data_IF_716718758857
#
_entry.id   IF_716718758857
#
_cell.length_a   1.000
_cell.length_b   1.000
_cell.length_c   1.000
_cell.angle_alpha   90.00
_cell.angle_beta   90.00
_cell.angle_gamma   90.00
#
_symmetry.space_group_name_H-M   'P 1'
#
loop_
_entity.id
_entity.type
_entity.pdbx_description
1 polymer ?
#
# COMPACT_ATOMS: atom_id res chain seq x y z
N UNK A 1 3.56 4.66 46.93
CA UNK A 1 4.03 3.60 46.55
C UNK A 1 5.00 4.03 45.11
N UNK A 2 6.14 4.34 44.86
CA UNK A 2 7.30 4.64 43.80
C UNK A 2 6.95 3.73 42.85
N UNK A 3 6.73 3.56 41.48
CA UNK A 3 7.01 3.39 40.27
C UNK A 3 8.00 3.28 40.13
N UNK A 4 8.43 1.81 39.77
CA UNK A 4 9.73 0.95 39.29
C UNK A 4 10.53 1.79 37.86
N UNK A 5 11.64 2.27 37.76
CA UNK A 5 11.72 2.80 36.93
C UNK A 5 11.84 2.06 35.52
N UNK A 6 11.36 2.25 34.48
CA UNK A 6 11.39 1.26 33.29
C UNK A 6 12.72 1.26 32.71
N UNK A 7 13.07 0.24 32.61
CA UNK A 7 14.64 -0.34 32.55
C UNK A 7 14.62 -0.66 31.20
N UNK A 8 15.56 0.52 30.51
CA UNK A 8 15.80 0.29 29.30
C UNK A 8 16.14 -0.69 28.54
N UNK A 9 15.31 -1.26 27.75
CA UNK A 9 15.68 -2.67 27.40
C UNK A 9 16.16 -2.65 26.35
N UNK A 10 16.41 -1.95 25.19
CA UNK A 10 17.32 -1.76 24.23
C UNK A 10 18.24 -2.14 23.97
N UNK A 11 19.14 -3.36 22.30
CA UNK A 11 19.51 -4.11 22.18
C UNK A 11 20.76 -2.84 21.88
N UNK A 12 20.53 -1.78 22.03
CA UNK A 12 21.72 -0.46 21.44
C UNK A 12 21.48 0.87 22.10
N UNK A 13 22.42 1.48 22.59
CA UNK A 13 22.46 2.51 23.28
C UNK A 13 21.94 3.97 21.56
N UNK A 14 21.05 4.90 21.90
CA UNK A 14 20.77 5.89 21.57
C UNK A 14 21.70 6.84 21.04
N UNK A 15 21.80 7.29 20.09
CA UNK A 15 22.45 8.93 19.72
C UNK A 15 21.61 9.91 19.46
N UNK A 16 21.09 11.09 20.30
CA UNK A 16 20.40 12.24 19.88
C UNK A 16 20.19 12.29 18.94
N UNK A 17 19.45 12.60 17.82
CA UNK A 17 19.18 13.08 16.57
C UNK A 17 18.14 14.13 16.35
N UNK A 18 17.96 15.57 16.05
CA UNK A 18 16.79 16.05 15.68
C UNK A 18 17.22 16.17 14.15
N UNK A 19 16.26 15.67 12.98
CA UNK A 19 16.40 15.79 11.67
C UNK A 19 15.05 15.32 11.33
N UNK A 20 15.24 15.78 9.87
CA UNK A 20 13.82 15.39 9.04
C UNK A 20 14.25 14.09 8.47
N UNK A 21 13.42 13.10 8.17
CA UNK A 21 13.51 11.88 7.24
C UNK A 21 12.59 11.79 6.67
N UNK A 22 12.47 10.67 5.54
CA UNK A 22 11.55 10.38 4.82
C UNK A 22 11.33 8.49 4.93
N UNK A 23 10.47 8.15 4.78
CA UNK A 23 9.74 6.79 5.29
C UNK A 23 9.22 6.30 3.98
N UNK A 24 9.67 5.31 3.28
CA UNK A 24 8.78 4.69 2.24
C UNK A 24 8.06 3.64 3.30
N UNK A 25 6.50 3.47 2.91
CA UNK A 25 5.53 2.53 3.77
C UNK A 25 4.95 1.52 2.33
N UNK A 26 5.48 0.12 2.71
CA UNK A 26 4.90 -0.51 2.06
C UNK A 26 3.71 -1.08 2.56
N UNK A 27 2.17 -0.97 2.04
CA UNK A 27 1.13 -1.97 2.76
C UNK A 27 0.51 -2.78 1.53
N UNK A 28 -0.28 -3.84 2.21
CA UNK A 28 -1.34 -4.69 1.18
C UNK A 28 -2.33 -3.93 1.11
N UNK A 29 -2.73 -3.93 0.02
CA UNK A 29 -4.10 -3.67 -0.30
C UNK A 29 -4.95 -4.76 -1.26
N UNK A 30 -5.66 -4.73 -1.19
CA UNK A 30 -7.02 -5.37 -1.75
C UNK A 30 -7.74 -5.07 -3.09
N UNK A 31 -7.22 -5.53 -3.95
CA UNK A 31 -8.22 -5.33 -5.28
C UNK A 31 -9.01 -5.49 -5.59
N UNK A 32 -9.91 -4.82 -5.75
CA UNK A 32 -11.39 -5.23 -6.65
C UNK A 32 -12.16 -5.03 -7.91
N UNK A 33 -11.68 -4.15 -8.44
CA UNK A 33 -11.36 -4.47 -9.89
C UNK A 33 -10.30 -3.54 -10.51
N UNK A 34 -9.94 -3.57 -11.95
CA UNK A 34 -9.01 -3.50 -12.48
C UNK A 34 -9.02 -3.00 -14.45
N UNK A 35 -8.86 -1.91 -14.47
CA UNK A 35 -8.70 -1.45 -16.25
C UNK A 35 -7.58 -1.18 -16.68
N UNK A 36 -7.24 -0.58 -17.55
CA UNK A 36 -6.42 -0.29 -18.52
C UNK A 36 -5.72 0.80 -17.86
N UNK A 37 -6.60 1.75 -17.39
CA UNK A 37 -6.40 3.00 -16.59
C UNK A 37 -5.84 3.17 -15.02
N UNK A 38 -6.21 1.90 -14.22
CA UNK A 38 -6.39 2.40 -13.07
C UNK A 38 -7.14 1.09 -12.00
N UNK A 39 -7.10 0.89 -10.83
CA UNK A 39 -7.63 -0.21 -9.99
C UNK A 39 -8.18 0.98 -9.29
N UNK A 40 -9.44 -0.29 -8.53
CA UNK A 40 -10.45 0.28 -7.30
C UNK A 40 -9.62 -1.13 -6.61
N UNK A 41 -9.42 -0.31 -5.11
CA UNK A 41 -8.53 -1.33 -3.90
C UNK A 41 -9.41 -1.00 -2.90
N UNK A 42 -9.33 -1.66 -1.52
CA UNK A 42 -9.56 -1.50 -0.16
C UNK A 42 -8.22 -1.56 0.37
N UNK A 43 -7.91 -0.58 1.63
CA UNK A 43 -6.83 -0.33 3.01
C UNK A 43 -7.73 0.14 4.17
N UNK A 44 -6.55 -0.51 4.80
CA UNK A 44 -7.01 -0.07 6.64
C UNK A 44 -6.17 1.15 6.59
N UNK A 45 -5.31 1.50 6.03
CA UNK A 45 -4.39 2.58 5.95
C UNK A 45 -5.35 4.23 5.49
N UNK A 46 -5.50 5.14 6.05
CA UNK A 46 -5.87 6.25 5.46
C UNK A 46 -5.06 6.60 4.40
N UNK A 47 -5.99 7.06 3.36
CA UNK A 47 -5.18 7.68 2.13
C UNK A 47 -5.94 8.87 1.91
N UNK A 48 -5.19 9.83 1.18
CA UNK A 48 -5.53 11.34 1.01
C UNK A 48 -6.11 11.20 -0.71
N UNK A 49 -6.82 11.78 -1.31
CA UNK A 49 -6.86 11.88 -2.60
C UNK A 49 -5.95 13.27 -3.20
N UNK A 50 -5.05 12.50 -4.36
CA UNK A 50 -4.23 12.48 -5.08
C UNK A 50 -2.44 12.11 -4.00
N UNK A 51 -2.43 11.29 -3.27
CA UNK A 51 -1.39 10.68 -2.72
C UNK A 51 -0.84 10.04 -4.46
N UNK A 52 0.39 9.64 -4.02
CA UNK A 52 0.54 8.69 -5.06
C UNK A 52 1.33 7.70 -4.26
N UNK A 53 1.32 6.69 -5.34
CA UNK A 53 1.31 5.20 -4.97
C UNK A 53 2.18 4.92 -6.08
N UNK A 54 3.12 3.95 -5.51
CA UNK A 54 4.17 2.72 -6.13
C UNK A 54 3.07 1.09 -5.67
N UNK A 55 2.63 0.91 -6.88
CA UNK A 55 1.95 -0.50 -6.32
C UNK A 55 2.95 -1.09 -7.84
N UNK A 56 3.22 -2.29 -7.11
CA UNK A 56 3.47 -3.92 -7.61
C UNK A 56 2.16 -4.75 -7.63
N UNK A 57 1.78 -5.04 -8.42
CA UNK A 57 0.82 -5.77 -8.97
C UNK A 57 0.70 -6.97 -9.13
N UNK A 58 -0.23 -7.63 -8.86
CA UNK A 58 -0.34 -9.47 -9.41
C UNK A 58 0.21 -9.04 -10.92
N UNK A 59 0.82 -10.35 -11.58
CA UNK A 59 1.46 -10.44 -12.96
C UNK A 59 2.69 -9.77 -12.70
N UNK A 60 3.07 -9.31 -11.70
CA UNK A 60 4.65 -8.92 -11.90
C UNK A 60 4.36 -7.26 -12.79
N UNK A 61 3.40 -6.45 -12.74
CA UNK A 61 3.51 -5.31 -13.32
C UNK A 61 3.71 -3.85 -12.53
N UNK A 62 4.55 -3.29 -12.07
CA UNK A 62 4.64 -2.22 -11.53
C UNK A 62 4.02 -0.52 -12.11
N UNK A 63 3.50 -0.27 -10.87
CA UNK A 63 2.66 1.31 -11.64
C UNK A 63 3.03 2.11 -10.51
N UNK A 64 3.01 3.58 -10.95
CA UNK A 64 2.64 4.74 -10.30
C UNK A 64 1.68 5.41 -10.75
N UNK A 65 0.95 5.87 -9.48
CA UNK A 65 -0.54 5.78 -9.37
C UNK A 65 -0.67 7.37 -8.35
N UNK A 66 -2.00 7.90 -8.95
CA UNK A 66 -2.59 8.65 -7.88
C UNK A 66 -3.43 8.54 -7.92
N UNK A 67 -4.18 8.66 -6.12
CA UNK A 67 -5.54 8.43 -5.42
C UNK A 67 -6.22 9.27 -6.31
N UNK A 68 -7.35 9.13 -6.95
CA UNK A 68 -8.43 9.41 -7.60
C UNK A 68 -9.57 10.33 -6.74
N UNK A 69 -10.00 8.82 -6.03
CA UNK A 69 -10.61 9.18 -4.53
C UNK A 69 -10.84 8.05 -3.79
N UNK A 70 -11.21 8.96 -2.50
CA UNK A 70 -11.34 7.55 -1.33
C UNK A 70 -13.16 7.83 -0.83
N UNK A 71 -13.22 6.61 -0.31
CA UNK A 71 -14.74 6.24 -0.20
C UNK A 71 -14.36 5.65 1.18
N UNK A 72 -14.61 5.82 2.77
CA UNK A 72 -14.24 4.52 3.16
C UNK A 72 -13.08 4.29 3.49
N UNK A 73 -13.13 2.89 3.13
CA UNK A 73 -11.56 2.01 3.09
C UNK A 73 -11.29 1.99 2.02
N UNK A 74 -12.07 2.13 0.94
CA UNK A 74 -12.06 1.82 -0.64
C UNK A 74 -11.03 3.12 -1.24
N UNK A 75 -10.54 3.06 -2.36
CA UNK A 75 -10.05 4.16 -3.09
C UNK A 75 -9.64 3.42 -4.47
N UNK A 76 -10.10 4.39 -5.61
CA UNK A 76 -9.81 4.60 -6.79
C UNK A 76 -8.47 5.07 -7.13
N UNK A 77 -7.38 4.06 -7.93
CA UNK A 77 -6.10 5.23 -7.98
C UNK A 77 -6.31 5.09 -9.94
N UNK A 78 -5.60 6.50 -9.95
CA UNK A 78 -5.37 6.47 -11.97
C UNK A 78 -3.98 6.07 -12.37
N UNK A 79 -3.78 5.49 -13.08
CA UNK A 79 -2.31 4.92 -13.53
C UNK A 79 -1.72 6.10 -14.57
N UNK A 80 -0.13 6.79 -13.90
CA UNK A 80 0.25 7.36 -14.61
C UNK A 80 0.72 7.14 -15.68
N UNK A 81 0.71 5.73 -16.31
CA UNK A 81 0.85 5.23 -17.57
C UNK A 81 -0.12 4.08 -17.60
N UNK A 82 -1.14 4.11 -18.58
CA UNK A 82 -2.18 2.62 -18.80
C UNK A 82 -0.64 1.20 -18.83
N UNK A 83 -1.87 0.13 -18.33
CA UNK A 83 -1.15 -0.97 -18.87
C UNK A 83 -1.60 -1.05 -20.03
N UNK A 84 -0.71 -2.00 -20.72
CA UNK A 84 -0.85 -2.71 -21.96
C UNK A 84 -1.80 -3.59 -21.63
N UNK A 85 -2.65 -4.34 -22.66
CA UNK A 85 -3.57 -5.52 -22.85
C UNK A 85 -2.80 -6.65 -22.47
N UNK A 86 -1.43 -6.86 -22.22
CA UNK A 86 -0.78 -8.00 -21.90
C UNK A 86 -0.82 -7.84 -20.44
N UNK A 87 -0.40 -6.90 -20.05
CA UNK A 87 -0.28 -6.05 -18.61
C UNK A 87 -1.65 -6.37 -17.92
N UNK A 88 -2.69 -5.85 -18.36
CA UNK A 88 -3.75 -6.37 -17.72
C UNK A 88 -4.26 -7.81 -17.74
N UNK A 89 -4.02 -8.04 -19.14
CA UNK A 89 -4.20 -10.00 -18.74
C UNK A 89 -3.39 -10.82 -17.60
N UNK A 90 -1.97 -10.22 -17.72
CA UNK A 90 -1.12 -11.05 -16.32
C UNK A 90 -1.68 -10.92 -15.43
N UNK A 91 -2.37 -9.38 -15.14
CA UNK A 91 -2.80 -8.44 -13.88
C UNK A 91 -4.68 -10.06 -13.05
N UNK A 92 -5.09 -9.72 -14.12
CA UNK A 92 -6.29 -10.63 -14.04
C UNK A 92 -6.26 -12.22 -13.98
N UNK A 93 -5.73 -12.67 -14.77
CA UNK A 93 -4.98 -14.23 -14.28
C UNK A 93 -4.04 -14.77 -13.40
N UNK A 94 -3.55 -13.60 -12.98
CA UNK A 94 -2.80 -13.63 -11.64
C UNK A 94 -3.52 -13.85 -10.53
N UNK A 95 -5.23 -13.15 -10.70
CA UNK A 95 -6.20 -12.91 -9.73
C UNK A 95 -6.08 -14.94 -9.33
N UNK A 96 -6.71 -15.20 -10.29
CA UNK A 96 -7.13 -16.75 -10.13
C UNK A 96 -6.50 -17.40 -9.16
N UNK A 97 -4.94 -17.21 -8.98
CA UNK A 97 -3.93 -17.75 -7.93
C UNK A 97 -3.90 -16.84 -6.66
N UNK A 98 -4.52 -15.53 -6.79
CA UNK A 98 -3.92 -14.51 -5.86
C UNK A 98 -4.62 -15.38 -3.94
N UNK A 99 -4.26 -16.01 -3.65
CA UNK A 99 -4.71 -16.32 -2.03
C UNK A 99 -5.03 -14.93 -1.24
N UNK A 100 -6.36 -14.55 -1.18
CA UNK A 100 -7.08 -13.70 -0.49
C UNK A 100 -5.86 -13.13 0.73
N UNK A 101 -5.34 -11.80 1.27
CA UNK A 101 -4.82 -12.20 2.14
C UNK A 101 -6.09 -11.71 3.29
N UNK A 102 -6.10 -12.97 4.38
CA UNK A 102 -7.36 -12.59 5.19
C UNK A 102 -7.11 -11.56 6.03
N UNK A 103 -7.90 -10.49 6.26
CA UNK A 103 -7.64 -9.45 7.01
C UNK A 103 -8.40 -10.05 8.49
N UNK A 104 -7.61 -10.11 9.59
CA UNK A 104 -7.69 -10.46 10.79
C UNK A 104 -8.96 -9.76 11.18
N UNK A 105 -10.82 -10.11 11.17
CA UNK A 105 -11.71 -9.45 11.94
C UNK A 105 -11.46 -8.84 13.30
#
# INVERSE_FOLDING_TARGET
MASKPLTDNRREPRIPAECRGLARLAVSIEIIDASAAGIRARTALPLAVGTLLKLSLPGNAERHARVAWVDGHAFGCEFMKPLTSRELRDLVDATANAAPYAICD
#
